data_IF_392388786335
#
_entry.id   IF_392388786335
#
_cell.length_a   1.000
_cell.length_b   1.000
_cell.length_c   1.000
_cell.angle_alpha   90.00
_cell.angle_beta   90.00
_cell.angle_gamma   90.00
#
_symmetry.space_group_name_H-M   'P 1'
#
loop_
_entity.id
_entity.type
_entity.pdbx_description
1 polymer ?
#
# COMPACT_ATOMS: atom_id res chain seq x y z
N UNK A 1 1.90 22.97 -24.60
CA UNK A 1 0.56 23.66 -24.03
C UNK A 1 -0.24 22.39 -23.99
N UNK A 2 -1.12 22.69 -22.89
CA UNK A 2 -2.08 21.64 -22.45
C UNK A 2 -3.60 21.62 -23.83
N UNK A 3 -4.19 20.60 -23.84
CA UNK A 3 -5.39 20.86 -24.71
C UNK A 3 -6.43 19.81 -24.35
N UNK A 4 -7.67 20.34 -24.34
CA UNK A 4 -8.97 19.63 -23.60
C UNK A 4 -9.34 18.30 -24.11
N UNK A 5 -9.54 17.25 -24.29
CA UNK A 5 -10.39 16.03 -24.68
C UNK A 5 -10.44 15.50 -24.16
N UNK A 6 -11.28 14.40 -25.23
CA UNK A 6 -12.18 12.87 -24.59
C UNK A 6 -10.93 12.16 -23.98
N UNK A 7 -10.67 11.45 -22.83
CA UNK A 7 -9.82 10.07 -22.63
C UNK A 7 -10.41 9.04 -23.43
N UNK A 8 -9.42 8.56 -23.88
CA UNK A 8 -9.21 7.39 -24.86
C UNK A 8 -9.81 6.27 -23.89
N UNK A 9 -9.71 5.72 -23.15
CA UNK A 9 -9.62 4.54 -22.10
C UNK A 9 -11.37 5.04 -21.82
N UNK A 10 -11.84 5.62 -21.71
CA UNK A 10 -13.53 6.02 -20.97
C UNK A 10 -14.18 7.12 -21.86
N UNK A 11 -13.75 7.39 -22.69
CA UNK A 11 -14.41 8.95 -23.67
C UNK A 11 -14.79 9.81 -22.29
N UNK A 12 -14.85 10.36 -21.63
CA UNK A 12 -14.98 11.30 -19.94
C UNK A 12 -13.48 12.62 -20.37
N UNK A 13 -14.05 13.40 -19.69
CA UNK A 13 -13.45 15.02 -20.15
C UNK A 13 -11.78 14.33 -19.60
N UNK A 14 -11.18 14.65 -20.49
CA UNK A 14 -9.70 14.46 -20.08
C UNK A 14 -8.39 15.87 -20.57
N UNK A 15 -7.46 16.23 -20.16
CA UNK A 15 -6.31 17.02 -20.72
C UNK A 15 -5.38 16.30 -21.12
N UNK A 16 -4.36 16.85 -22.15
CA UNK A 16 -3.38 16.11 -23.23
C UNK A 16 -2.30 17.44 -23.34
N UNK A 17 -1.41 16.67 -22.82
CA UNK A 17 0.34 17.09 -22.42
C UNK A 17 0.87 17.31 -23.84
N UNK A 18 2.10 18.10 -24.32
CA UNK A 18 3.04 17.59 -25.38
C UNK A 18 4.11 16.69 -24.71
N UNK A 19 4.04 16.00 -25.14
CA UNK A 19 4.99 14.61 -24.73
C UNK A 19 6.35 14.47 -24.86
N UNK A 20 7.14 16.04 -25.14
CA UNK A 20 8.21 16.20 -25.15
C UNK A 20 8.97 15.21 -26.17
N UNK A 21 8.37 15.27 -27.28
CA UNK A 21 9.64 14.54 -28.12
C UNK A 21 9.09 13.60 -28.12
N UNK A 22 8.72 12.38 -27.72
CA UNK A 22 8.37 10.62 -27.34
C UNK A 22 7.34 10.43 -28.52
N UNK A 23 6.96 9.29 -29.02
CA UNK A 23 6.20 8.66 -29.67
C UNK A 23 4.99 7.99 -28.94
N UNK A 24 3.75 9.41 -28.56
CA UNK A 24 2.61 8.58 -27.91
C UNK A 24 1.72 10.28 -27.43
N UNK A 25 0.78 10.16 -26.41
CA UNK A 25 0.30 11.44 -26.03
C UNK A 25 -0.15 10.95 -24.19
N UNK A 26 0.43 12.27 -23.39
CA UNK A 26 0.51 12.09 -22.18
C UNK A 26 -1.31 12.62 -22.12
N UNK A 27 -1.65 12.19 -21.16
CA UNK A 27 -2.88 12.02 -20.91
C UNK A 27 -3.44 12.57 -19.26
N UNK A 28 -4.49 13.07 -19.00
CA UNK A 28 -4.80 13.29 -17.53
C UNK A 28 -6.54 12.90 -17.53
N UNK A 29 -6.92 12.07 -16.72
CA UNK A 29 -8.44 11.60 -16.57
C UNK A 29 -8.70 11.74 -15.31
N UNK A 30 -9.86 11.95 -14.79
CA UNK A 30 -10.23 11.68 -13.40
C UNK A 30 -10.70 10.42 -13.35
N UNK A 31 -11.63 9.57 -14.47
CA UNK A 31 -11.88 8.31 -14.52
C UNK A 31 -10.56 7.19 -14.86
N UNK A 32 -9.24 7.51 -15.41
CA UNK A 32 -8.42 7.05 -15.35
C UNK A 32 -7.79 6.95 -14.54
N UNK A 33 -7.93 7.96 -13.33
CA UNK A 33 -7.32 7.86 -11.90
C UNK A 33 -6.39 9.04 -11.69
N UNK A 34 -5.94 9.38 -13.11
CA UNK A 34 -4.91 11.11 -13.01
C UNK A 34 -3.86 10.70 -14.38
N UNK A 35 -2.78 11.25 -14.43
CA UNK A 35 -2.13 11.31 -15.26
C UNK A 35 -1.76 9.52 -15.75
N UNK A 36 -1.73 9.70 -16.66
CA UNK A 36 -1.08 8.49 -17.74
C UNK A 36 -0.22 8.90 -19.43
N UNK A 37 0.92 7.82 -20.11
CA UNK A 37 1.30 8.11 -20.99
C UNK A 37 0.82 7.46 -22.02
N UNK A 38 1.05 7.15 -22.77
CA UNK A 38 0.09 6.54 -24.14
C UNK A 38 0.75 6.20 -25.50
N UNK A 39 1.61 5.21 -25.68
CA UNK A 39 2.35 4.88 -26.65
C UNK A 39 1.27 5.06 -27.76
N UNK A 40 1.84 5.22 -29.09
CA UNK A 40 0.90 5.76 -30.25
C UNK A 40 0.35 4.36 -30.51
N UNK A 41 1.33 3.54 -30.57
CA UNK A 41 0.97 1.75 -31.11
C UNK A 41 -0.35 1.36 -30.04
N UNK A 42 -0.08 1.53 -28.66
CA UNK A 42 -1.10 1.48 -27.71
C UNK A 42 -2.73 2.04 -28.03
N UNK A 43 -2.97 3.14 -28.32
CA UNK A 43 -3.32 4.14 -28.35
C UNK A 43 -4.63 3.46 -29.13
N UNK A 44 -4.69 2.45 -30.12
CA UNK A 44 -5.54 1.96 -31.19
C UNK A 44 -6.04 0.46 -30.54
N UNK A 45 -5.23 -0.25 -29.70
CA UNK A 45 -5.92 -1.19 -29.15
C UNK A 45 -6.99 -0.57 -27.86
N UNK A 46 -6.40 0.53 -27.12
CA UNK A 46 -7.26 0.88 -26.17
C UNK A 46 -8.94 1.51 -26.83
N UNK A 47 -8.91 1.71 -28.05
CA UNK A 47 -10.26 2.01 -28.18
C UNK A 47 -11.12 0.64 -28.77
N UNK A 48 -10.73 -0.01 -29.07
CA UNK A 48 -11.66 -1.25 -28.45
C UNK A 48 -11.09 -2.20 -27.60
N UNK A 49 -11.31 -1.72 -26.37
CA UNK A 49 -11.19 -2.03 -24.84
C UNK A 49 -13.15 -2.56 -24.81
N UNK A 50 -13.08 -3.43 -23.97
CA UNK A 50 -14.60 -3.95 -23.25
C UNK A 50 -14.26 -2.95 -21.59
N UNK A 51 -15.77 -2.73 -21.57
CA UNK A 51 -15.72 -2.21 -20.21
C UNK A 51 -14.97 -2.84 -19.12
N UNK A 52 -14.82 -3.91 -19.25
CA UNK A 52 -13.85 -5.12 -18.19
C UNK A 52 -12.41 -4.79 -18.17
N UNK A 53 -11.96 -4.79 -19.62
CA UNK A 53 -10.04 -4.40 -19.99
C UNK A 53 -10.10 -2.89 -19.34
N UNK A 54 -11.30 -1.88 -19.84
CA UNK A 54 -10.79 -0.15 -19.07
C UNK A 54 -11.17 -0.01 -17.81
N UNK A 55 -11.48 -1.14 -16.70
CA UNK A 55 -11.80 -1.75 -15.48
C UNK A 55 -10.02 -1.55 -14.56
N UNK A 56 -9.93 -3.08 -15.67
CA UNK A 56 -8.41 -3.29 -15.36
C UNK A 56 -7.01 -2.59 -15.61
N UNK A 57 -7.13 -1.95 -16.78
CA UNK A 57 -6.10 -0.98 -17.03
C UNK A 57 -6.40 0.54 -16.13
N UNK A 58 -7.64 0.50 -15.89
CA UNK A 58 -7.36 2.17 -14.58
C UNK A 58 -6.56 1.25 -13.35
N UNK A 59 -7.35 -0.04 -12.79
CA UNK A 59 -6.75 -0.60 -12.19
C UNK A 59 -5.54 -0.64 -11.79
N UNK A 60 -5.06 -1.11 -12.99
CA UNK A 60 -3.45 -0.92 -13.07
C UNK A 60 -2.69 0.60 -12.69
N UNK A 61 -3.12 1.61 -13.89
CA UNK A 61 -2.61 2.70 -13.16
C UNK A 61 -2.66 3.63 -12.41
N UNK A 62 -3.58 3.06 -11.92
CA UNK A 62 -4.03 3.27 -10.37
C UNK A 62 -2.95 2.60 -9.63
N UNK A 63 -3.02 1.44 -9.62
CA UNK A 63 -2.04 0.40 -8.36
C UNK A 63 -0.41 0.92 -8.99
N UNK A 64 0.41 1.78 -10.18
CA UNK A 64 1.66 2.28 -10.21
C UNK A 64 1.32 3.46 -9.78
N UNK A 65 0.76 4.71 -9.83
CA UNK A 65 0.50 5.72 -9.19
C UNK A 65 0.92 5.72 -7.74
N UNK A 66 0.09 4.66 -6.69
CA UNK A 66 0.17 4.31 -5.47
C UNK A 66 1.77 3.90 -4.75
N UNK A 67 2.57 2.75 -5.99
CA UNK A 67 3.81 2.83 -5.95
C UNK A 67 4.81 3.84 -5.99
N UNK A 68 4.30 5.10 -6.62
CA UNK A 68 4.92 6.09 -6.79
C UNK A 68 5.05 6.71 -8.12
N UNK A 69 4.67 5.62 -9.05
CA UNK A 69 5.14 6.29 -10.34
C UNK A 69 4.10 7.41 -11.02
N UNK A 70 4.57 8.52 -11.06
CA UNK A 70 3.67 9.92 -11.31
C UNK A 70 2.98 9.70 -12.70
N UNK A 71 3.75 9.32 -13.68
CA UNK A 71 3.03 9.28 -15.10
C UNK A 71 2.96 7.71 -15.39
N UNK A 72 2.31 6.79 -15.20
CA UNK A 72 2.04 5.24 -16.17
C UNK A 72 2.35 5.02 -17.11
N UNK A 73 3.03 4.35 -17.57
CA UNK A 73 2.88 4.21 -19.01
C UNK A 73 2.27 3.17 -19.46
N UNK A 74 1.29 2.99 -20.99
CA UNK A 74 0.63 1.91 -21.60
C UNK A 74 1.25 1.54 -22.75
N UNK A 75 1.93 0.42 -23.10
CA UNK A 75 2.32 -0.05 -24.09
C UNK A 75 1.51 -1.55 -24.56
N UNK A 76 1.20 -1.60 -25.43
CA UNK A 76 0.68 -3.17 -26.23
C UNK A 76 1.02 -3.94 -25.12
N UNK A 77 2.30 -4.54 -24.34
CA UNK A 77 2.33 -5.54 -23.65
C UNK A 77 1.56 -5.37 -22.09
N UNK A 78 1.52 -3.77 -21.89
CA UNK A 78 0.59 -3.47 -20.74
C UNK A 78 -1.01 -4.23 -20.99
N UNK A 79 -1.04 -3.87 -22.34
CA UNK A 79 -2.69 -4.42 -22.57
C UNK A 79 -2.74 -5.96 -22.80
N UNK A 80 -1.62 -6.49 -23.11
CA UNK A 80 -1.70 -7.61 -23.39
C UNK A 80 -1.67 -8.71 -21.80
N UNK A 81 -1.00 -7.76 -20.65
CA UNK A 81 -1.26 -8.39 -19.50
C UNK A 81 -2.72 -8.48 -18.81
N UNK A 82 -3.31 -7.76 -19.59
CA UNK A 82 -4.73 -7.31 -18.69
C UNK A 82 -5.58 -8.39 -18.73
N UNK A 83 -4.86 -9.50 -19.64
CA UNK A 83 -5.98 -11.10 -19.62
C UNK A 83 -5.82 -12.10 -18.27
N UNK A 84 -4.34 -11.71 -17.97
CA UNK A 84 -4.07 -12.43 -16.70
C UNK A 84 -4.22 -11.47 -15.60
N UNK A 85 -4.93 -10.55 -15.17
CA UNK A 85 -5.20 -9.33 -14.58
C UNK A 85 -6.56 -9.65 -13.53
N UNK A 86 -6.80 -9.57 -12.29
CA UNK A 86 -7.55 -10.17 -11.55
C UNK A 86 -8.58 -9.29 -10.69
N UNK A 87 -9.55 -9.27 -11.09
CA UNK A 87 -10.63 -8.11 -10.63
C UNK A 87 -10.56 -8.26 -8.84
N UNK A 88 -10.44 -6.72 -7.99
CA UNK A 88 -10.41 -6.70 -6.59
C UNK A 88 -11.71 -6.84 -6.43
N UNK A 89 -11.20 -7.75 -5.37
CA UNK A 89 -12.68 -8.28 -4.10
C UNK A 89 -13.46 -6.93 -3.82
N UNK A 90 -14.42 -7.15 -3.34
CA UNK A 90 -15.55 -5.81 -2.52
C UNK A 90 -14.92 -5.74 -1.59
N UNK A 91 -14.10 -6.59 -0.30
CA UNK A 91 -13.52 -5.81 0.77
C UNK A 91 -12.31 -4.50 0.12
N UNK A 92 -11.52 -5.07 -0.63
CA UNK A 92 -10.62 -4.27 -1.30
C UNK A 92 -10.58 -3.09 -2.15
N UNK A 93 -11.86 -3.34 -2.62
CA UNK A 93 -12.60 -2.04 -3.18
C UNK A 93 -12.96 -1.24 -2.26
N UNK A 94 -13.52 -2.13 -1.02
CA UNK A 94 -14.17 -1.04 -0.23
C UNK A 94 -12.66 -0.26 0.67
N UNK A 95 -11.62 -0.62 0.79
CA UNK A 95 -10.55 -0.11 1.23
C UNK A 95 -9.98 1.09 0.18
N UNK A 96 -10.40 0.56 -0.58
CA UNK A 96 -9.54 1.70 -1.89
C UNK A 96 -10.77 2.81 -1.65
N UNK A 97 -12.38 2.78 -1.21
CA UNK A 97 -12.97 3.92 -1.16
C UNK A 97 -12.30 5.01 -0.52
N UNK A 98 -12.06 4.11 0.82
CA UNK A 98 -11.37 5.09 2.38
C UNK A 98 -10.10 5.78 1.46
N UNK A 99 -9.49 5.62 0.84
CA UNK A 99 -8.01 5.68 0.26
C UNK A 99 -8.31 7.08 -0.61
N UNK A 100 -9.61 6.82 -1.23
CA UNK A 100 -9.56 8.07 -2.06
C UNK A 100 -10.37 9.06 -1.53
N UNK A 101 -11.14 8.84 -0.50
CA UNK A 101 -11.83 9.66 0.44
C UNK A 101 -10.70 10.37 1.29
N UNK A 102 -9.89 9.92 1.45
CA UNK A 102 -8.57 10.50 2.31
C UNK A 102 -7.67 11.35 1.21
N UNK A 103 -7.46 10.82 0.38
CA UNK A 103 -6.86 11.75 -0.60
C UNK A 103 -7.49 13.11 -1.66
N UNK A 104 -9.01 12.49 -1.38
CA UNK A 104 -9.68 14.32 -1.70
C UNK A 104 -9.68 14.79 -0.44
N UNK A 105 -9.87 14.85 0.62
CA UNK A 105 -9.84 15.49 2.07
C UNK A 105 -8.91 16.57 2.16
N UNK A 106 -8.80 17.63 2.41
CA UNK A 106 -8.04 18.43 2.80
C UNK A 106 -7.84 18.36 4.04
N UNK A 107 -9.07 18.16 4.73
CA UNK A 107 -8.85 18.41 6.55
C UNK A 107 -9.84 17.09 7.00
N UNK A 108 -9.76 16.71 7.64
CA UNK A 108 -10.32 15.45 8.68
C UNK A 108 -12.20 16.25 8.76
N UNK A 109 -12.87 15.28 8.67
CA UNK A 109 -14.39 15.84 8.34
C UNK A 109 -14.73 16.33 7.37
N UNK A 110 -14.22 16.74 6.25
CA UNK A 110 -14.64 17.04 5.34
C UNK A 110 -15.86 15.81 4.12
N UNK A 111 -16.43 16.48 3.58
CA UNK A 111 -17.52 15.72 2.98
C UNK A 111 -17.26 15.66 1.76
N UNK A 112 -17.36 14.81 0.75
CA UNK A 112 -16.76 14.63 -0.35
C UNK A 112 -18.49 14.20 -1.07
N UNK A 113 -18.97 15.02 -1.75
CA UNK A 113 -19.75 15.13 -2.55
C UNK A 113 -20.08 14.44 -3.95
N UNK A 114 -20.91 13.66 -4.05
CA UNK A 114 -21.72 12.98 -5.57
C UNK A 114 -22.78 12.81 -6.05
N UNK A 115 -22.97 12.59 -7.33
CA UNK A 115 -24.51 12.83 -7.80
C UNK A 115 -24.90 10.95 -8.73
N UNK A 116 -25.95 10.49 -8.07
CA UNK A 116 -26.52 9.35 -8.52
C UNK A 116 -26.60 9.14 -10.04
N UNK A 117 -26.42 10.16 -10.93
CA UNK A 117 -27.15 10.33 -12.31
C UNK A 117 -26.15 11.41 -12.82
N UNK A 118 -25.29 11.68 -13.89
CA UNK A 118 -24.68 12.13 -14.35
C UNK A 118 -25.16 13.39 -15.05
N UNK A 119 -24.80 14.43 -14.61
CA UNK A 119 -24.60 15.72 -15.04
C UNK A 119 -23.51 16.54 -15.72
N UNK A 120 -23.63 16.47 -16.51
CA UNK A 120 -22.19 17.58 -16.53
C UNK A 120 -21.70 19.35 -16.38
N UNK A 121 -22.22 19.62 -15.34
CA UNK A 121 -22.19 20.78 -14.87
C UNK A 121 -21.66 20.47 -13.15
N UNK A 122 -21.93 19.66 -12.45
CA UNK A 122 -21.37 19.56 -10.87
C UNK A 122 -20.56 19.02 -10.43
N UNK A 123 -19.98 19.10 -9.74
CA UNK A 123 -18.54 18.59 -9.16
C UNK A 123 -18.40 17.30 -9.41
N UNK A 124 -17.36 17.17 -10.53
CA UNK A 124 -16.88 15.73 -10.62
C UNK A 124 -16.12 14.37 -10.51
N UNK A 125 -16.20 15.16 -8.74
CA UNK A 125 -15.59 13.26 -7.79
C UNK A 125 -15.98 11.97 -8.09
N UNK A 126 -17.16 12.19 -8.91
CA UNK A 126 -17.63 10.46 -9.08
C UNK A 126 -16.54 9.71 -10.20
N UNK A 127 -16.11 10.72 -11.06
CA UNK A 127 -15.19 10.30 -11.81
C UNK A 127 -13.68 9.49 -11.22
N UNK A 128 -13.55 10.24 -10.57
CA UNK A 128 -11.91 9.68 -9.26
C UNK A 128 -12.78 8.76 -8.54
N UNK A 129 -13.61 8.78 -7.86
CA UNK A 129 -14.28 7.67 -6.99
C UNK A 129 -14.48 6.01 -8.02
N UNK A 130 -15.21 6.38 -9.07
CA UNK A 130 -15.18 4.95 -9.94
C UNK A 130 -14.11 4.33 -10.28
N UNK A 131 -12.94 5.41 -10.40
CA UNK A 131 -11.29 4.88 -10.95
C UNK A 131 -10.57 4.16 -9.94
N UNK A 132 -10.57 4.77 -8.54
CA UNK A 132 -10.37 4.06 -7.64
C UNK A 132 -10.71 2.84 -6.90
N UNK A 133 -12.18 3.08 -6.67
CA UNK A 133 -12.65 1.48 -6.48
C UNK A 133 -13.17 0.49 -7.37
N UNK A 134 -11.93 0.26 -8.62
CA UNK A 134 -12.87 -0.65 -9.74
C UNK A 134 -14.20 -0.76 -10.10
N UNK A 135 -14.70 0.12 -10.61
CA UNK A 135 -16.38 0.34 -10.33
C UNK A 135 -16.82 0.05 -11.70
N UNK A 136 -17.89 0.13 -12.19
CA UNK A 136 -18.36 0.28 -13.42
C UNK A 136 -19.47 1.46 -13.55
N UNK A 137 -19.81 1.60 -12.59
CA UNK A 137 -21.08 2.37 -12.52
C UNK A 137 -21.06 3.03 -11.13
N UNK A 138 -22.23 3.93 -10.86
CA UNK A 138 -22.38 5.11 -9.98
C UNK A 138 -22.64 4.38 -9.02
N UNK A 139 -24.24 3.33 -9.52
CA UNK A 139 -24.73 2.48 -8.50
C UNK A 139 -23.39 1.31 -7.47
N UNK A 140 -22.04 0.86 -8.69
CA UNK A 140 -21.27 0.13 -7.37
C UNK A 140 -20.40 1.12 -6.59
N UNK A 141 -20.33 2.11 -6.68
CA UNK A 141 -19.72 2.88 -5.79
C UNK A 141 -20.20 3.70 -4.64
N UNK A 142 -21.96 3.21 -4.46
CA UNK A 142 -23.00 3.34 -3.34
C UNK A 142 -23.01 2.32 -2.72
N UNK A 143 -22.88 1.30 -3.24
CA UNK A 143 -23.03 0.18 -2.77
C UNK A 143 -21.96 -0.09 -1.83
N UNK A 144 -20.33 0.31 -2.66
CA UNK A 144 -19.38 0.17 -1.34
C UNK A 144 -19.59 1.31 -0.31
N UNK A 145 -20.03 2.50 -1.00
CA UNK A 145 -20.37 3.56 0.14
C UNK A 145 -21.62 2.83 1.59
N UNK A 146 -22.47 2.03 1.21
CA UNK A 146 -23.28 1.62 1.94
C UNK A 146 -22.62 0.28 2.82
N UNK A 147 -21.49 -0.52 2.25
CA UNK A 147 -20.98 -1.12 3.10
C UNK A 147 -20.08 -0.52 4.06
N UNK A 148 -18.99 0.57 3.63
CA UNK A 148 -18.22 1.19 4.76
C UNK A 148 -19.00 1.73 5.52
N UNK A 149 -20.33 2.33 5.46
CA UNK A 149 -21.33 3.03 6.53
C UNK A 149 -21.66 2.18 7.41
N UNK A 150 -22.22 0.80 6.92
CA UNK A 150 -22.45 -0.61 7.71
C UNK A 150 -21.29 -0.45 8.80
N UNK A 151 -19.63 -0.67 8.41
CA UNK A 151 -18.98 -0.68 9.17
C UNK A 151 -18.32 0.32 9.85
N UNK A 152 -19.10 1.52 9.77
CA UNK A 152 -19.07 2.65 10.61
C UNK A 152 -17.48 3.63 10.02
N UNK A 153 -17.39 2.95 9.12
CA UNK A 153 -15.90 3.40 8.41
C UNK A 153 -16.06 4.76 7.85
N UNK A 154 -17.27 4.75 7.07
CA UNK A 154 -17.54 6.62 6.58
C UNK A 154 -19.10 6.86 7.33
N UNK A 155 -19.52 7.93 7.33
CA UNK A 155 -21.07 8.54 6.56
C UNK A 155 -21.39 8.60 5.60
N UNK A 156 -22.53 7.68 5.49
CA UNK A 156 -23.15 7.71 4.26
C UNK A 156 -24.59 8.67 4.57
N UNK A 157 -24.53 9.89 3.39
CA UNK A 157 -26.12 10.34 3.50
C UNK A 157 -26.57 10.59 2.23
N UNK A 158 -28.09 10.28 1.72
CA UNK A 158 -28.20 10.41 0.66
C UNK A 158 -29.31 11.32 0.66
N UNK A 159 -29.08 12.53 0.06
CA UNK A 159 -30.07 13.78 -0.06
C UNK A 159 -30.74 13.49 -1.31
N UNK A 160 -32.56 13.70 -1.20
CA UNK A 160 -33.19 13.06 -2.01
C UNK A 160 -33.78 14.56 -2.88
N UNK A 161 -33.60 14.73 -4.16
CA UNK A 161 -33.24 16.03 -5.03
C UNK A 161 -33.66 16.94 -4.56
N UNK A 162 -32.37 17.14 -3.97
CA UNK A 162 -32.03 18.39 -3.52
C UNK A 162 -30.65 19.37 -4.71
N UNK A 163 -31.03 18.90 -5.31
CA UNK A 163 -30.44 20.35 -6.81
C UNK A 163 -31.51 20.63 -7.39
N UNK A 164 -31.16 21.72 -8.38
CA UNK A 164 -31.91 22.00 -9.78
C UNK A 164 -32.50 21.74 -10.68
N UNK A 165 -32.08 20.08 -10.95
CA UNK A 165 -32.59 19.04 -12.00
C UNK A 165 -32.69 17.90 -11.08
N UNK A 166 -33.01 17.85 -10.03
CA UNK A 166 -33.96 16.57 -9.49
C UNK A 166 -33.24 15.54 -8.83
N UNK A 167 -31.40 15.52 -9.24
CA UNK A 167 -31.28 14.53 -8.83
C UNK A 167 -30.87 14.14 -7.83
N UNK A 168 -30.16 12.81 -7.09
CA UNK A 168 -29.94 12.67 -5.57
C UNK A 168 -28.22 12.98 -5.76
N UNK A 169 -28.28 13.64 -4.27
CA UNK A 169 -26.39 14.05 -3.74
C UNK A 169 -26.37 13.02 -2.95
N UNK A 170 -25.25 12.27 -2.86
CA UNK A 170 -24.45 11.65 -1.75
C UNK A 170 -23.34 12.10 -1.14
N UNK A 171 -23.15 11.97 -0.24
CA UNK A 171 -21.86 12.68 0.77
C UNK A 171 -21.68 11.40 1.57
N UNK A 172 -19.93 11.62 1.32
CA UNK A 172 -19.47 10.56 2.07
C UNK A 172 -18.26 11.34 3.01
N UNK A 173 -18.38 10.88 3.99
CA UNK A 173 -17.28 11.73 5.25
C UNK A 173 -16.57 10.38 6.31
N UNK A 174 -15.16 10.42 5.50
CA UNK A 174 -14.61 9.67 7.23
C UNK A 174 -15.18 9.99 8.08
N UNK A 175 -15.19 8.70 8.96
CA UNK A 175 -15.39 8.77 10.66
C UNK A 175 -13.94 7.74 11.19
N UNK A 176 -14.06 7.92 12.53
CA UNK A 176 -13.01 7.51 13.39
C UNK A 176 -12.35 6.23 13.08
N UNK A 177 -13.20 5.46 12.76
CA UNK A 177 -12.79 3.96 12.39
C UNK A 177 -12.15 3.93 10.85
N UNK A 178 -12.79 4.45 10.10
CA UNK A 178 -11.94 4.79 8.70
C UNK A 178 -11.16 5.06 8.44
N UNK A 179 -10.36 6.00 9.76
CA UNK A 179 -8.88 6.58 9.54
C UNK A 179 -8.10 5.49 10.16
N UNK A 180 -8.46 4.52 11.35
CA UNK A 180 -8.07 3.45 12.08
C UNK A 180 -7.76 2.23 11.09
N UNK A 181 -9.17 2.06 10.18
CA UNK A 181 -8.54 1.26 9.15
C UNK A 181 -7.64 1.52 7.98
N UNK A 182 -7.75 2.73 7.88
CA UNK A 182 -6.20 3.15 6.81
C UNK A 182 -4.98 3.15 7.13
N UNK A 183 -4.69 3.30 8.46
CA UNK A 183 -3.66 2.87 9.10
C UNK A 183 -3.27 1.71 9.37
N UNK A 184 -3.99 1.36 9.50
CA UNK A 184 -4.07 -0.60 9.20
C UNK A 184 -3.65 -0.76 8.20
N UNK A 185 -4.20 -0.32 7.30
CA UNK A 185 -4.01 -0.86 5.56
C UNK A 185 -2.81 -0.36 5.13
N UNK A 186 -1.61 0.66 5.82
CA UNK A 186 -0.09 1.46 5.60
C UNK A 186 0.41 0.29 6.58
N UNK A 187 -0.14 -1.33 6.63
CA UNK A 187 0.73 -1.79 7.50
C UNK A 187 1.48 -1.37 8.88
N UNK A 188 1.24 -0.23 9.51
CA UNK A 188 1.24 0.06 10.91
C UNK A 188 0.08 -0.72 11.37
N UNK A 189 0.53 -1.82 11.97
CA UNK A 189 -0.29 -2.88 12.60
C UNK A 189 0.17 -2.55 14.10
N UNK A 190 -0.47 -0.90 14.60
CA UNK A 190 0.01 -0.31 15.96
C UNK A 190 -0.06 -1.00 16.87
N UNK A 191 -1.48 -1.78 16.77
CA UNK A 191 -2.17 -2.24 17.91
C UNK A 191 -1.36 -3.99 17.98
N UNK A 192 -0.25 -4.22 16.87
CA UNK A 192 0.03 -5.65 17.41
C UNK A 192 1.40 -5.33 18.50
N UNK A 193 1.42 -6.75 19.54
CA UNK A 193 2.38 -6.33 20.35
C UNK A 193 3.43 -7.60 19.42
N UNK A 194 3.69 -7.61 18.65
CA UNK A 194 4.70 -8.49 18.06
C UNK A 194 5.65 -7.95 16.95
N UNK A 195 6.84 -8.11 17.44
CA UNK A 195 8.13 -8.05 16.30
C UNK A 195 8.21 -9.09 15.92
N UNK A 196 8.34 -9.36 14.31
CA UNK A 196 9.20 -9.98 13.47
C UNK A 196 10.44 -10.12 13.23
N UNK A 197 11.13 -11.26 13.35
CA UNK A 197 12.65 -11.20 13.51
C UNK A 197 13.12 -12.37 12.33
N UNK A 198 13.17 -11.20 11.27
CA UNK A 198 14.18 -11.84 10.05
C UNK A 198 15.79 -12.09 10.66
N UNK A 199 16.57 -13.79 10.39
CA UNK A 199 17.17 -14.22 10.51
C UNK A 199 17.99 -14.96 10.12
N UNK A 200 19.34 -15.36 10.34
CA UNK A 200 19.97 -16.89 9.40
C UNK A 200 19.54 -17.51 10.92
N UNK A 201 19.16 -18.89 10.92
CA UNK A 201 18.58 -20.11 12.14
C UNK A 201 19.84 -21.11 11.87
N UNK A 202 20.99 -20.84 11.88
CA UNK A 202 22.04 -21.77 12.06
C UNK A 202 22.17 -21.55 13.74
N UNK A 203 22.36 -23.01 13.72
CA UNK A 203 22.99 -22.64 15.20
C UNK A 203 23.83 -21.71 16.35
N UNK A 204 24.85 -21.32 15.34
CA UNK A 204 25.69 -20.07 16.02
C UNK A 204 24.83 -18.87 16.23
N UNK A 205 24.06 -18.73 15.63
CA UNK A 205 22.59 -17.33 15.40
C UNK A 205 21.93 -17.43 16.81
N UNK A 206 21.87 -18.85 17.20
CA UNK A 206 20.91 -18.91 18.56
C UNK A 206 20.21 -18.43 19.46
N UNK A 207 22.12 -18.33 20.20
CA UNK A 207 22.70 -17.60 21.30
C UNK A 207 21.98 -16.04 20.86
N UNK A 208 22.62 -15.56 19.73
CA UNK A 208 21.93 -14.20 19.51
C UNK A 208 20.76 -13.77 19.36
N UNK A 209 19.90 -14.74 18.67
CA UNK A 209 18.45 -14.54 19.20
C UNK A 209 18.19 -14.47 20.60
N UNK A 210 18.33 -15.38 21.44
CA UNK A 210 17.93 -15.76 22.72
C UNK A 210 18.39 -15.17 23.87
N UNK A 211 19.74 -14.09 23.52
CA UNK A 211 20.14 -13.72 24.88
C UNK A 211 20.24 -11.98 24.17
N UNK A 212 19.84 -11.64 23.14
CA UNK A 212 20.33 -10.26 22.37
C UNK A 212 18.57 -10.19 22.10
N UNK A 213 18.20 -10.74 20.54
CA UNK A 213 17.15 -9.74 20.21
C UNK A 213 15.85 -9.83 20.86
N UNK A 214 15.52 -11.60 21.24
CA UNK A 214 14.33 -11.59 21.98
C UNK A 214 14.19 -11.30 23.54
N UNK A 215 15.51 -10.40 24.18
CA UNK A 215 14.81 -10.19 25.34
C UNK A 215 15.24 -8.85 25.09
N UNK A 216 15.91 -7.97 23.87
CA UNK A 216 15.66 -6.43 24.14
C UNK A 216 14.14 -6.13 23.30
N UNK A 217 13.35 -7.06 22.30
CA UNK A 217 11.54 -7.18 21.90
C UNK A 217 11.48 -6.87 22.98
N UNK A 218 11.14 -8.58 23.99
CA UNK A 218 10.35 -8.93 25.03
C UNK A 218 10.49 -7.39 26.23
N UNK A 219 11.68 -7.09 26.52
CA UNK A 219 12.19 -5.84 27.05
C UNK A 219 11.38 -4.50 26.89
N UNK A 220 10.96 -4.57 25.85
CA UNK A 220 10.15 -3.10 25.69
C UNK A 220 8.70 -3.44 25.33
N UNK A 221 7.87 -4.24 25.66
CA UNK A 221 7.04 -4.87 26.29
C UNK A 221 5.96 -5.24 24.80
N UNK A 222 6.73 -5.73 24.02
CA UNK A 222 6.76 -6.70 22.72
C UNK A 222 6.67 -8.61 23.07
N UNK A 223 6.85 -8.94 22.03
CA UNK A 223 6.38 -10.42 21.42
C UNK A 223 7.22 -10.75 20.57
N UNK A 224 8.81 -11.44 20.68
CA UNK A 224 9.38 -11.25 19.53
C UNK A 224 8.64 -12.75 18.91
N UNK A 225 8.65 -13.06 17.51
CA UNK A 225 8.25 -13.60 16.69
C UNK A 225 9.52 -14.39 15.51
N UNK A 226 9.85 -15.28 15.71
CA UNK A 226 10.81 -15.78 14.80
C UNK A 226 10.21 -17.21 14.28
N UNK A 227 10.43 -17.33 13.19
CA UNK A 227 8.80 -18.09 12.11
C UNK A 227 9.59 -19.59 12.32
N UNK A 228 10.49 -19.75 12.64
CA UNK A 228 11.36 -21.43 12.71
C UNK A 228 11.02 -22.08 14.15
N UNK A 229 10.34 -21.26 14.98
CA UNK A 229 9.70 -21.68 16.46
C UNK A 229 7.87 -21.93 16.12
N UNK A 230 7.67 -21.99 15.13
CA UNK A 230 6.30 -22.08 14.40
C UNK A 230 5.71 -23.19 14.00
N UNK A 231 5.11 -24.56 14.70
CA UNK A 231 4.78 -25.66 13.72
C UNK A 231 3.61 -25.15 12.52
N UNK A 232 3.89 -25.56 11.49
CA UNK A 232 3.21 -25.03 10.27
C UNK A 232 2.69 -26.66 9.42
N UNK A 233 1.84 -26.38 8.69
CA UNK A 233 1.65 -27.37 7.62
C UNK A 233 1.45 -26.74 6.32
N UNK A 234 1.59 -25.60 6.14
CA UNK A 234 1.55 -25.01 4.65
C UNK A 234 2.83 -25.11 4.61
N UNK A 235 3.26 -24.26 3.38
CA UNK A 235 4.79 -23.26 2.86
C UNK A 235 4.82 -22.12 3.89
N UNK A 236 6.02 -22.46 4.15
CA UNK A 236 6.82 -21.46 5.31
C UNK A 236 6.99 -20.02 4.98
N UNK A 237 6.65 -19.52 3.29
CA UNK A 237 6.74 -18.44 2.41
C UNK A 237 5.44 -17.62 3.02
N UNK A 238 4.51 -18.51 2.72
CA UNK A 238 3.09 -17.93 3.07
C UNK A 238 2.85 -17.29 4.23
N UNK A 239 3.35 -17.97 5.39
CA UNK A 239 3.09 -17.79 6.18
C UNK A 239 4.36 -16.67 7.41
N UNK A 240 5.82 -16.31 6.48
CA UNK A 240 6.32 -15.60 6.62
C UNK A 240 5.78 -14.23 6.34
N UNK A 241 5.08 -13.90 5.27
CA UNK A 241 3.80 -12.91 4.73
C UNK A 241 3.45 -12.78 5.85
N UNK A 242 2.66 -13.23 6.37
CA UNK A 242 1.40 -13.48 6.83
C UNK A 242 1.65 -12.62 8.42
N UNK A 243 3.19 -13.42 8.69
CA UNK A 243 3.17 -12.82 10.64
C UNK A 243 4.29 -11.43 10.12
N UNK A 244 4.84 -11.46 9.13
CA UNK A 244 5.04 -10.14 8.74
C UNK A 244 4.10 -8.89 8.74
N UNK A 245 2.91 -9.31 7.96
CA UNK A 245 1.97 -8.69 7.95
C UNK A 245 1.28 -8.07 9.67
N UNK A 246 1.14 -9.24 10.13
CA UNK A 246 0.56 -9.14 11.75
C UNK A 246 1.44 -8.33 12.50
N UNK A 247 2.61 -7.61 11.99
CA UNK A 247 4.51 -7.31 13.37
C UNK A 247 4.09 -5.88 12.85
N UNK A 248 4.16 -4.86 14.24
CA UNK A 248 4.55 -3.72 14.27
C UNK A 248 5.82 -2.91 13.85
N UNK A 249 6.82 -4.23 13.94
CA UNK A 249 8.15 -4.16 13.26
C UNK A 249 8.96 -4.81 12.79
N UNK A 250 9.73 -4.49 12.04
CA UNK A 250 10.72 -6.16 11.96
C UNK A 250 11.97 -5.91 12.16
N UNK A 251 12.47 -6.75 12.57
CA UNK A 251 14.10 -6.81 13.27
C UNK A 251 15.06 -8.03 12.02
N UNK A 252 15.85 -7.35 11.15
CA UNK A 252 16.40 -7.77 10.10
C UNK A 252 17.69 -7.67 10.51
N UNK A 253 18.65 -8.99 10.54
CA UNK A 253 19.78 -9.25 11.10
C UNK A 253 20.67 -9.70 9.56
N UNK A 254 20.97 -8.93 9.62
CA UNK A 254 21.92 -9.55 7.61
C UNK A 254 23.16 -9.97 7.95
N UNK A 255 23.34 -10.26 9.18
CA UNK A 255 24.85 -11.41 9.09
C UNK A 255 25.03 -12.22 8.19
N UNK A 256 26.15 -12.21 7.73
CA UNK A 256 26.45 -13.17 6.94
C UNK A 256 27.57 -13.36 6.46
N UNK A 257 28.14 -14.61 5.88
CA UNK A 257 29.49 -15.30 5.31
C UNK A 257 29.86 -14.54 3.78
N UNK A 258 31.33 -13.87 3.90
CA UNK A 258 31.43 -13.22 2.40
C UNK A 258 30.70 -12.78 1.46
N UNK A 259 30.46 -14.83 0.78
CA UNK A 259 30.07 -15.11 -0.44
C UNK A 259 28.79 -15.83 -0.11
N UNK A 260 27.84 -15.47 0.85
CA UNK A 260 26.61 -15.95 1.14
C UNK A 260 25.62 -14.83 1.47
N UNK A 261 25.20 -13.83 0.46
CA UNK A 261 24.01 -13.18 1.32
C UNK A 261 23.00 -13.79 1.78
N UNK A 262 21.93 -13.23 2.66
CA UNK A 262 21.10 -13.94 3.40
C UNK A 262 19.73 -13.90 2.36
N UNK A 263 19.82 -13.71 1.18
CA UNK A 263 18.46 -13.17 0.53
C UNK A 263 16.70 -13.74 0.80
N UNK A 264 16.75 -14.33 1.83
CA UNK A 264 15.37 -14.35 2.35
C UNK A 264 15.43 -13.35 3.35
N UNK A 265 16.60 -12.69 4.25
CA UNK A 265 16.44 -12.00 5.00
C UNK A 265 16.29 -10.15 4.33
N UNK A 266 16.72 -10.31 2.81
CA UNK A 266 17.11 -9.14 1.93
C UNK A 266 15.40 -8.61 1.77
N UNK A 267 14.62 -10.45 1.51
CA UNK A 267 13.32 -10.10 0.74
C UNK A 267 12.09 -9.64 1.76
N UNK A 268 12.38 -10.10 3.33
CA UNK A 268 11.32 -9.97 4.17
C UNK A 268 11.48 -8.75 5.01
N UNK A 269 12.71 -7.87 4.75
CA UNK A 269 13.18 -6.31 5.22
C UNK A 269 12.65 -5.68 4.21
N UNK A 270 12.54 -5.54 2.44
CA UNK A 270 12.07 -5.30 1.34
C UNK A 270 10.66 -5.31 1.61
N UNK A 271 10.25 -6.57 2.03
CA UNK A 271 8.20 -6.54 1.69
C UNK A 271 7.97 -5.92 2.87
N UNK A 272 8.78 -6.02 4.10
CA UNK A 272 8.43 -4.80 5.51
C UNK A 272 7.90 -4.19 5.12
N UNK A 273 9.47 -2.72 4.60
CA UNK A 273 9.33 -1.91 4.04
C UNK A 273 8.58 -1.35 3.03
N UNK A 274 7.88 -2.07 2.01
CA UNK A 274 7.44 -1.68 1.03
C UNK A 274 5.82 -1.74 1.22
N UNK A 275 5.35 -2.44 2.72
CA UNK A 275 4.08 -2.60 3.59
C UNK A 275 4.37 -1.02 4.47
N UNK A 276 5.10 -0.50 4.77
CA UNK A 276 5.08 0.88 5.37
C UNK A 276 5.95 0.24 6.83
N UNK A 277 5.76 -1.31 7.51
CA UNK A 277 6.19 -1.68 8.82
C UNK A 277 7.62 -1.47 8.95
N UNK A 278 7.71 -0.26 9.73
CA UNK A 278 9.53 -0.20 10.10
C UNK A 278 10.59 -1.47 10.60
N UNK A 279 11.50 -1.02 9.80
CA UNK A 279 12.43 -2.02 9.78
C UNK A 279 13.77 -1.56 10.73
N UNK A 280 13.82 -2.37 11.42
CA UNK A 280 15.17 -1.89 12.62
C UNK A 280 16.11 -3.10 11.70
N UNK A 281 17.45 -2.79 11.32
CA UNK A 281 18.47 -3.32 10.91
C UNK A 281 19.62 -3.41 12.22
N UNK A 282 19.88 -4.91 11.98
CA UNK A 282 21.48 -5.32 12.78
C UNK A 282 22.31 -6.00 11.84
N UNK A 283 23.56 -5.85 12.38
CA UNK A 283 24.65 -6.93 11.88
C UNK A 283 25.61 -6.89 12.56
N UNK A 284 26.25 -7.98 12.45
CA UNK A 284 27.46 -8.48 13.67
C UNK A 284 28.88 -7.07 12.83
N UNK A 285 29.34 -6.60 13.66
CA UNK A 285 30.17 -5.67 13.26
C UNK A 285 31.54 -6.08 12.32
N UNK A 286 32.26 -7.69 12.43
CA UNK A 286 32.73 -8.14 11.39
C UNK A 286 31.92 -8.21 9.99
N UNK A 287 31.43 -8.17 10.04
CA UNK A 287 30.28 -8.96 8.89
C UNK A 287 29.50 -7.38 8.31
N UNK A 288 29.44 -6.27 8.65
CA UNK A 288 29.21 -5.40 8.09
C UNK A 288 30.09 -4.61 6.75
N UNK A 289 31.36 -4.84 6.45
CA UNK A 289 31.74 -5.07 5.31
C UNK A 289 31.30 -6.11 4.07
N UNK A 290 30.57 -6.99 4.14
CA UNK A 290 30.01 -8.11 3.23
C UNK A 290 28.59 -7.42 3.10
N UNK A 291 27.91 -6.76 3.80
CA UNK A 291 26.29 -5.69 3.27
C UNK A 291 26.37 -5.87 2.47
N UNK A 292 24.75 -6.42 1.29
CA UNK A 292 25.19 -5.90 0.34
C UNK A 292 25.11 -4.35 0.29
N UNK A 293 25.66 -4.02 -1.12
CA UNK A 293 25.98 -2.33 -1.61
C UNK A 293 24.61 -1.66 -1.45
N UNK A 294 23.41 -1.89 -2.06
CA UNK A 294 22.27 -1.20 -1.48
C UNK A 294 21.64 -1.12 -0.21
N UNK A 295 22.02 -2.05 0.73
CA UNK A 295 21.46 -1.81 1.66
C UNK A 295 22.42 -1.36 2.93
N UNK A 296 23.68 -1.22 2.55
CA UNK A 296 24.80 -0.58 3.16
C UNK A 296 24.54 1.25 3.40
N UNK A 297 23.92 1.82 3.09
CA UNK A 297 23.39 2.88 2.83
C UNK A 297 22.52 3.39 4.08
N UNK A 298 21.50 2.05 4.63
CA UNK A 298 20.84 2.40 5.69
C UNK A 298 21.60 2.17 7.27
N UNK A 299 21.05 2.52 8.37
CA UNK A 299 21.43 2.74 9.64
C UNK A 299 21.50 0.93 10.31
N UNK A 300 22.64 0.39 9.95
CA UNK A 300 22.39 -1.03 10.78
C UNK A 300 23.44 -0.45 12.75
N UNK A 301 22.61 -1.59 13.11
CA UNK A 301 22.99 -1.59 14.31
C UNK A 301 24.34 -2.47 14.51
N UNK A 302 25.43 -2.31 14.44
CA UNK A 302 26.76 -2.99 14.77
C UNK A 302 26.75 -3.44 15.68
N UNK A 303 26.87 -5.14 16.29
CA UNK A 303 27.21 -5.63 16.91
C UNK A 303 27.93 -6.79 17.41
N UNK A 304 28.60 -6.47 18.48
CA UNK A 304 29.98 -7.30 18.91
C UNK A 304 29.31 -9.01 19.30
N UNK A 305 28.25 -9.15 20.36
CA UNK A 305 27.82 -9.83 21.06
C UNK A 305 26.39 -9.80 21.54
N UNK A 306 25.54 -10.84 22.02
CA UNK A 306 24.29 -10.96 22.76
C UNK A 306 23.79 -9.37 23.24
N UNK A 307 24.97 -9.37 24.15
CA UNK A 307 24.79 -8.07 25.18
C UNK A 307 24.84 -7.05 24.88
N UNK A 308 25.86 -6.79 23.74
CA UNK A 308 25.98 -5.47 23.13
C UNK A 308 24.59 -4.99 22.08
N UNK A 309 24.14 -6.58 21.26
CA UNK A 309 23.00 -6.55 20.17
C UNK A 309 21.76 -5.51 21.48
N UNK A 310 21.83 -6.49 22.74
CA UNK A 310 20.47 -6.58 23.50
C UNK A 310 20.30 -5.16 23.60
N UNK A 311 21.28 -4.32 24.68
CA UNK A 311 21.17 -3.18 24.88
C UNK A 311 21.17 -2.34 23.45
N UNK A 312 21.78 -2.08 22.30
CA UNK A 312 21.70 -1.27 21.33
C UNK A 312 19.92 -1.48 20.58
N UNK A 313 19.83 -2.59 20.67
CA UNK A 313 18.46 -2.79 19.72
C UNK A 313 17.49 -2.35 20.98
N UNK A 314 17.72 -2.81 22.34
CA UNK A 314 16.42 -2.04 23.24
C UNK A 314 16.50 -0.69 23.26
N UNK A 315 17.46 0.12 22.75
CA UNK A 315 17.70 1.34 22.50
C UNK A 315 17.15 2.40 21.34
N UNK A 316 16.94 1.66 20.32
CA UNK A 316 16.61 1.81 19.15
C UNK A 316 14.95 1.44 18.87
N UNK A 317 14.57 0.27 19.64
CA UNK A 317 12.93 0.07 20.01
C UNK A 317 12.44 1.41 20.53
N UNK A 318 12.90 1.16 21.75
CA UNK A 318 11.88 2.55 22.26
C UNK A 318 12.03 3.50 21.71
N UNK A 319 13.27 3.75 21.05
CA UNK A 319 13.07 5.62 20.54
C UNK A 319 12.27 5.47 18.76
N UNK A 320 12.58 4.65 18.30
CA UNK A 320 11.86 4.17 16.72
C UNK A 320 10.15 4.00 17.24
N UNK A 321 9.97 2.92 17.65
CA UNK A 321 8.55 2.06 17.82
C UNK A 321 7.84 2.61 19.38
N UNK A 322 8.70 2.92 19.96
CA UNK A 322 7.98 3.25 21.45
C UNK A 322 7.87 1.92 22.51
N UNK A 323 7.53 2.43 23.08
CA UNK A 323 7.14 1.01 24.76
C UNK A 323 6.35 0.19 24.10
N UNK A 324 5.92 -1.12 24.17
CA UNK A 324 4.92 -1.98 23.72
C UNK A 324 3.29 -2.46 25.06
N UNK A 325 2.70 -2.45 23.98
CA UNK A 325 1.44 -2.98 25.22
C UNK A 325 1.61 -3.90 26.52
N UNK A 326 2.77 -4.71 26.44
CA UNK A 326 2.65 -5.52 27.34
C UNK A 326 4.08 -4.85 28.24
N UNK A 327 4.35 -4.13 28.71
CA UNK A 327 5.36 -3.43 29.55
C UNK A 327 4.82 -3.20 30.75
N UNK A 328 5.49 -4.08 31.85
CA UNK A 328 4.84 -3.80 33.12
C UNK A 328 5.62 -2.95 33.79
N UNK A 329 4.56 -1.51 34.19
CA UNK A 329 4.53 -0.11 34.63
C UNK A 329 4.84 -1.05 35.97
#
# INVERSE_FOLDING_TARGET
MSRDGNCVIWGTAATYSDPDGRDGTEVNSNRAGGKYFAFGSATKQMEGLDQEKKILLTDHLVGQRRLGVSCPEISTTTLDQLDAARKLSPASRADNLLLALNAMSARLGDVIKFYAIDNKKAPENIERLLAHTSSASNSEVITLAEYCDERGWITHKKLERSNANGNDVHELMLRPPGYSRLEEMQGTNTQSSQGFVAMWFARPMDDIFLKGIKPAIEGCGYQAMRIDKKEHIEKIDDQIIAEIRRSRFLVADFTSDADKPRGGVYYEAGFAEGLGIPVIRTCREDSLDYVHFDTRQFNHIPWKDAVDLKEKLTTRISAVIGDGPNERR
#
